data_IF_010364766459
#
_entry.id   IF_010364766459
#
_cell.length_a   1.000
_cell.length_b   1.000
_cell.length_c   1.000
_cell.angle_alpha   90.00
_cell.angle_beta   90.00
_cell.angle_gamma   90.00
#
_symmetry.space_group_name_H-M   'P 1'
#
loop_
_entity.id
_entity.type
_entity.pdbx_description
1 polymer ?
#
# COMPACT_ATOMS: atom_id res chain seq x y z
N UNK A 1 5.81 16.47 -8.43
CA UNK A 1 6.40 15.33 -7.00
C UNK A 1 6.16 15.22 -5.93
N UNK A 2 5.63 14.75 -4.53
CA UNK A 2 4.72 14.42 -3.91
C UNK A 2 5.30 15.29 -2.55
N UNK A 3 4.57 15.80 -2.10
CA UNK A 3 4.60 16.51 -0.63
C UNK A 3 3.40 16.56 -0.05
N UNK A 4 3.49 15.87 1.59
CA UNK A 4 2.20 15.94 2.10
C UNK A 4 0.81 15.66 1.74
N UNK A 5 0.46 14.65 0.86
CA UNK A 5 -0.45 13.28 0.40
C UNK A 5 -0.74 14.47 -1.00
N UNK A 6 -0.19 15.55 -1.64
CA UNK A 6 -0.71 15.98 -2.32
C UNK A 6 0.35 16.54 -3.59
N UNK A 7 0.06 16.13 -4.92
CA UNK A 7 0.82 17.04 -5.85
C UNK A 7 1.29 18.12 -5.97
N UNK A 8 3.04 18.14 -5.89
CA UNK A 8 3.37 19.12 -5.74
C UNK A 8 4.74 19.26 -7.02
N UNK A 9 4.62 21.05 -7.00
CA UNK A 9 5.89 21.29 -8.03
C UNK A 9 6.90 20.74 -7.40
N UNK A 10 8.21 20.14 -7.92
CA UNK A 10 9.17 20.02 -7.65
C UNK A 10 10.18 21.03 -7.47
N UNK A 11 10.00 21.57 -8.34
CA UNK A 11 10.98 23.08 -8.65
C UNK A 11 10.47 24.17 -7.44
N UNK A 12 9.52 24.13 -6.92
CA UNK A 12 9.58 25.16 -6.16
C UNK A 12 9.99 25.47 -4.37
N UNK A 13 10.50 24.71 -3.96
CA UNK A 13 11.08 23.59 -2.82
C UNK A 13 11.48 22.65 -3.29
N UNK A 14 12.89 22.73 -3.55
CA UNK A 14 14.02 21.28 -3.86
C UNK A 14 14.15 20.70 -2.21
N UNK A 15 14.39 19.41 -2.26
CA UNK A 15 14.26 19.17 -1.37
C UNK A 15 13.04 18.23 -0.30
N UNK A 16 12.12 19.28 -0.79
CA UNK A 16 10.67 19.29 0.40
C UNK A 16 9.76 18.16 0.00
N UNK A 17 10.00 17.98 -1.24
CA UNK A 17 9.33 17.36 -2.06
C UNK A 17 9.80 15.56 -2.15
N UNK A 18 9.04 14.57 -2.71
CA UNK A 18 9.39 13.42 -3.03
C UNK A 18 9.27 13.51 -4.56
N UNK A 19 10.50 13.34 -5.73
CA UNK A 19 10.78 12.99 -7.02
C UNK A 19 10.06 11.23 -7.56
N UNK A 20 9.50 11.32 -8.08
CA UNK A 20 8.83 10.16 -9.15
C UNK A 20 8.84 10.72 -10.49
N UNK A 21 8.82 9.09 -11.23
CA UNK A 21 8.69 9.24 -12.84
C UNK A 21 7.84 7.48 -12.73
N UNK A 22 7.61 7.75 -14.09
CA UNK A 22 6.91 6.35 -14.45
C UNK A 22 8.20 5.62 -14.59
N UNK A 23 8.08 3.68 -14.42
CA UNK A 23 9.28 3.12 -14.89
C UNK A 23 8.36 2.73 -16.24
N UNK A 24 9.35 2.73 -16.98
CA UNK A 24 9.08 1.83 -18.56
C UNK A 24 9.78 0.32 -18.36
N UNK A 25 8.59 -0.58 -18.34
CA UNK A 25 8.98 -1.96 -17.86
C UNK A 25 9.55 -2.49 -19.35
N UNK A 26 9.21 -1.73 -20.67
CA UNK A 26 9.55 -2.33 -22.09
C UNK A 26 11.44 -2.04 -21.53
N UNK A 27 11.72 -0.93 -21.03
CA UNK A 27 13.28 -1.17 -20.90
C UNK A 27 13.65 -1.75 -20.39
N UNK A 28 13.54 -2.16 -18.96
CA UNK A 28 13.61 -3.30 -18.25
C UNK A 28 13.50 -4.43 -19.06
N UNK A 29 12.28 -5.07 -19.33
CA UNK A 29 12.83 -6.73 -20.50
C UNK A 29 13.70 -6.16 -21.41
N UNK A 30 13.75 -5.13 -21.96
CA UNK A 30 14.55 -5.26 -23.11
C UNK A 30 16.38 -5.60 -22.41
N UNK A 31 16.65 -4.89 -21.25
CA UNK A 31 17.80 -4.42 -20.37
C UNK A 31 18.30 -6.24 -20.14
N UNK A 32 17.00 -6.67 -19.34
CA UNK A 32 16.85 -8.29 -19.14
C UNK A 32 17.31 -9.48 -19.96
N UNK A 33 17.16 -9.07 -21.55
CA UNK A 33 16.83 -10.01 -23.00
C UNK A 33 18.08 -10.95 -22.65
N UNK A 34 17.80 -12.18 -23.04
CA UNK A 34 19.37 -13.09 -23.18
C UNK A 34 20.08 -13.13 -21.53
N UNK A 35 20.05 -12.98 -20.94
CA UNK A 35 20.51 -13.16 -19.57
C UNK A 35 19.65 -13.74 -18.31
N UNK A 36 18.09 -13.53 -18.64
CA UNK A 36 16.98 -14.12 -18.03
C UNK A 36 15.79 -13.99 -18.66
N UNK A 37 14.84 -14.91 -17.99
CA UNK A 37 13.61 -15.12 -18.63
C UNK A 37 12.99 -14.37 -17.72
N UNK A 38 12.03 -13.15 -18.63
CA UNK A 38 11.28 -12.10 -18.19
C UNK A 38 9.74 -12.20 -18.52
N UNK A 39 9.33 -12.79 -17.33
CA UNK A 39 7.72 -13.01 -17.30
C UNK A 39 6.99 -12.37 -16.88
N UNK A 40 5.77 -11.87 -17.71
CA UNK A 40 4.98 -10.29 -17.38
C UNK A 40 5.94 -9.00 -18.12
N UNK A 41 5.38 -7.76 -18.04
CA UNK A 41 4.93 -7.48 -17.00
C UNK A 41 3.48 -7.69 -16.91
N UNK A 42 2.59 -7.37 -15.93
CA UNK A 42 1.04 -7.46 -15.61
C UNK A 42 0.68 -6.49 -15.06
N UNK A 43 -0.42 -6.12 -15.25
CA UNK A 43 -0.91 -4.99 -13.98
C UNK A 43 -0.78 -5.47 -12.94
N UNK A 44 -1.01 -4.57 -11.52
CA UNK A 44 -1.05 -4.91 -10.37
C UNK A 44 -2.39 -6.14 -9.68
N UNK A 45 -3.25 -5.00 -10.30
CA UNK A 45 -4.79 -5.92 -10.01
C UNK A 45 -4.45 -6.96 -10.46
N UNK A 46 -4.10 -7.34 -12.02
CA UNK A 46 -4.07 -8.90 -12.16
C UNK A 46 -3.09 -9.50 -11.41
N UNK A 47 -2.10 -9.35 -11.37
CA UNK A 47 -1.24 -9.90 -10.32
C UNK A 47 -1.87 -10.47 -9.19
N UNK A 48 -2.38 -9.31 -7.90
CA UNK A 48 -3.04 -9.65 -7.08
C UNK A 48 -4.07 -10.99 -7.07
N UNK A 49 -5.12 -10.26 -8.38
CA UNK A 49 -6.09 -11.59 -8.39
C UNK A 49 -5.62 -13.15 -8.66
N UNK A 50 -4.43 -13.17 -9.01
CA UNK A 50 -3.70 -14.82 -9.59
C UNK A 50 -3.16 -15.14 -8.56
N UNK A 51 -2.54 -13.70 -7.33
CA UNK A 51 -2.21 -14.99 -6.28
C UNK A 51 -3.17 -14.75 -5.21
N UNK A 52 -4.43 -14.82 -5.35
CA UNK A 52 -5.67 -14.91 -4.39
C UNK A 52 -6.07 -13.79 -3.33
N UNK A 53 -5.83 -12.59 -3.71
CA UNK A 53 -6.00 -11.77 -3.09
C UNK A 53 -7.49 -11.59 -2.35
N UNK A 54 -8.56 -11.74 -2.90
CA UNK A 54 -9.83 -12.02 -2.51
C UNK A 54 -10.14 -13.05 -1.48
N UNK A 55 -9.07 -14.22 -1.89
CA UNK A 55 -9.79 -15.03 -0.64
C UNK A 55 -8.85 -14.96 0.37
N UNK A 56 -7.62 -14.05 0.62
CA UNK A 56 -6.94 -13.76 1.65
C UNK A 56 -7.81 -12.55 2.46
N UNK A 57 -8.66 -11.57 1.66
CA UNK A 57 -9.32 -10.82 2.35
C UNK A 57 -10.75 -10.91 2.73
N UNK A 58 -11.48 -12.34 1.81
CA UNK A 58 -12.35 -13.36 2.67
C UNK A 58 -12.23 -13.53 4.14
N UNK A 59 -10.91 -14.46 4.49
CA UNK A 59 -10.30 -14.72 5.62
C UNK A 59 -9.90 -13.80 6.73
N UNK A 60 -9.63 -12.86 6.28
CA UNK A 60 -9.10 -11.45 6.98
C UNK A 60 -10.65 -10.81 7.49
N UNK A 61 -11.46 -10.81 6.91
CA UNK A 61 -13.14 -10.40 6.99
C UNK A 61 -13.55 -11.30 8.34
N UNK A 62 -14.01 -12.39 8.15
CA UNK A 62 -14.16 -14.00 8.45
C UNK A 62 -13.60 -13.65 10.32
N UNK A 63 -11.99 -13.54 10.24
CA UNK A 63 -11.12 -13.28 11.53
C UNK A 63 -11.58 -11.78 12.03
N UNK A 64 -11.72 -10.90 11.61
CA UNK A 64 -12.12 -9.81 12.05
C UNK A 64 -13.38 -9.62 12.59
N UNK A 65 -14.59 -9.98 11.76
CA UNK A 65 -15.92 -10.50 12.90
C UNK A 65 -15.63 -11.65 13.99
N UNK A 66 -14.90 -12.01 14.09
CA UNK A 66 -14.53 -13.28 15.32
C UNK A 66 -13.98 -12.16 16.07
N UNK A 67 -13.22 -11.51 15.88
CA UNK A 67 -11.99 -10.67 16.49
C UNK A 67 -13.12 -9.45 17.66
N UNK A 68 -14.27 -9.05 17.12
CA UNK A 68 -14.89 -8.49 17.29
C UNK A 68 -16.25 -8.69 17.80
N UNK A 69 -16.73 -10.23 17.93
CA UNK A 69 -17.53 -10.94 18.60
C UNK A 69 -16.91 -11.41 19.97
N UNK A 70 -15.61 -11.25 20.14
CA UNK A 70 -15.04 -11.81 21.77
C UNK A 70 -14.59 -10.09 22.01
N UNK A 71 -14.23 -9.21 21.82
CA UNK A 71 -14.09 -7.98 22.34
C UNK A 71 -15.34 -7.11 23.01
N UNK A 72 -16.34 -7.63 22.95
CA UNK A 72 -17.97 -7.10 23.22
C UNK A 72 -18.18 -7.41 24.71
N UNK A 73 -17.24 -7.46 25.04
CA UNK A 73 -17.18 -6.91 27.18
C UNK A 73 -16.71 -5.62 27.24
N UNK A 74 -17.58 -4.79 27.61
CA UNK A 74 -17.33 -3.45 27.77
C UNK A 74 -15.80 -3.16 28.71
N UNK A 75 -14.68 -3.37 28.18
CA UNK A 75 -13.90 -3.04 28.59
C UNK A 75 -14.06 -1.34 29.28
N UNK A 76 -14.14 -1.21 30.53
CA UNK A 76 -13.94 -0.41 31.76
C UNK A 76 -12.75 0.68 31.56
N UNK A 77 -12.75 1.51 30.88
CA UNK A 77 -11.28 2.59 30.35
C UNK A 77 -10.44 2.69 31.76
N UNK A 78 -9.49 1.94 31.27
CA UNK A 78 -8.46 2.48 32.08
C UNK A 78 -7.47 2.94 31.09
N UNK A 79 -6.73 3.94 31.30
CA UNK A 79 -6.18 4.92 31.00
C UNK A 79 -6.70 6.46 30.10
N UNK A 80 -7.10 7.28 30.99
CA UNK A 80 -6.96 8.58 30.35
C UNK A 80 -5.73 9.16 29.69
N UNK A 81 -6.03 9.47 28.24
CA UNK A 81 -4.48 10.73 27.90
C UNK A 81 -4.14 10.29 26.75
N UNK A 82 -5.00 9.31 26.15
CA UNK A 82 -4.53 9.38 24.49
C UNK A 82 -5.57 9.02 23.27
N UNK A 83 -5.97 10.85 23.34
CA UNK A 83 -6.98 10.90 22.16
C UNK A 83 -6.24 12.64 21.45
N UNK A 84 -5.01 12.48 21.23
CA UNK A 84 -4.57 13.35 20.29
C UNK A 84 -3.30 12.70 19.54
N UNK A 85 -3.72 12.30 18.10
CA UNK A 85 -2.44 12.44 16.99
C UNK A 85 -2.99 11.89 15.73
N UNK A 86 -4.36 12.78 15.29
CA UNK A 86 -4.70 12.36 14.08
C UNK A 86 -3.91 13.37 13.30
N UNK A 87 -3.04 12.12 12.37
CA UNK A 87 -2.11 12.87 10.92
C UNK A 87 -2.48 14.06 10.57
N UNK A 88 -1.72 14.95 10.93
CA UNK A 88 -1.40 16.09 9.90
C UNK A 88 -0.61 15.89 8.65
#
# INVERSE_FOLDING_TARGET
GFCDHKLHDVLIAPGTADLTADVDFSYLRRMAQGKVASLGPIKQHTFLKNMGIDVRLKRLQGGSYQRNARQSKPFASVVAGFSELAWQ
#
